data_IF_031173531579
#
_entry.id   IF_031173531579
#
_cell.length_a   1.000
_cell.length_b   1.000
_cell.length_c   1.000
_cell.angle_alpha   90.00
_cell.angle_beta   90.00
_cell.angle_gamma   90.00
#
_symmetry.space_group_name_H-M   'P 1'
#
loop_
_entity.id
_entity.type
_entity.pdbx_description
1 polymer ?
#
# COMPACT_ATOMS: atom_id res chain seq x y z
N UNK A 1 19.68 -81.56 11.34
CA UNK A 1 20.44 -80.84 10.32
C UNK A 1 19.86 -80.40 9.39
N UNK A 2 19.83 -78.71 8.85
CA UNK A 2 19.10 -78.80 7.89
C UNK A 2 18.34 -77.24 8.20
N UNK A 3 18.91 -75.80 8.39
CA UNK A 3 18.29 -74.41 8.14
C UNK A 3 17.55 -74.69 6.89
N UNK A 4 16.55 -73.71 6.98
CA UNK A 4 15.52 -73.03 5.82
C UNK A 4 14.79 -72.22 5.74
N UNK A 5 14.87 -71.04 6.65
CA UNK A 5 14.67 -69.51 5.38
C UNK A 5 12.94 -69.22 5.89
N UNK A 6 12.17 -68.75 6.74
CA UNK A 6 11.10 -67.74 6.77
C UNK A 6 11.85 -66.68 6.65
N UNK A 7 11.28 -66.14 5.38
CA UNK A 7 11.50 -64.73 4.72
C UNK A 7 10.56 -63.84 4.94
N UNK A 8 10.89 -63.08 5.79
CA UNK A 8 9.96 -61.49 6.17
C UNK A 8 10.13 -61.23 5.04
N UNK A 9 8.97 -60.38 3.88
CA UNK A 9 8.57 -59.67 3.14
C UNK A 9 8.59 -58.31 3.95
N UNK A 10 9.68 -57.87 4.45
CA UNK A 10 10.10 -56.25 4.99
C UNK A 10 9.62 -54.97 3.73
N UNK A 11 8.55 -54.55 3.76
CA UNK A 11 7.71 -53.93 2.60
C UNK A 11 8.48 -52.37 2.86
N UNK A 12 9.67 -51.94 2.68
CA UNK A 12 10.09 -51.08 3.16
C UNK A 12 9.56 -50.38 1.99
N UNK A 13 8.26 -48.98 2.66
CA UNK A 13 8.17 -48.25 1.89
C UNK A 13 9.15 -46.50 1.79
N UNK A 14 10.00 -46.97 1.13
CA UNK A 14 11.13 -45.43 0.74
C UNK A 14 10.03 -44.14 0.48
N UNK A 15 9.74 -43.75 1.38
CA UNK A 15 8.88 -42.20 1.20
C UNK A 15 10.21 -41.12 0.72
N UNK A 16 10.34 -41.42 -0.96
CA UNK A 16 11.27 -40.06 -1.43
C UNK A 16 11.30 -38.84 -0.93
N UNK A 17 11.55 -38.38 0.33
CA UNK A 17 10.82 -36.79 0.40
C UNK A 17 12.45 -36.19 -0.72
N UNK A 18 11.89 -35.34 -1.71
CA UNK A 18 12.36 -34.55 -2.47
C UNK A 18 12.31 -33.35 -1.37
N UNK A 19 13.25 -33.00 -0.54
CA UNK A 19 14.11 -31.75 0.17
C UNK A 19 14.57 -30.83 -1.00
N UNK A 20 13.80 -30.46 -1.29
CA UNK A 20 13.58 -29.36 -2.56
C UNK A 20 14.12 -28.19 -2.30
N UNK A 21 15.33 -27.97 -1.94
CA UNK A 21 16.12 -26.59 -1.47
C UNK A 21 15.76 -25.45 -3.11
N UNK A 22 14.85 -24.74 -2.26
CA UNK A 22 14.18 -23.64 -3.47
C UNK A 22 15.29 -22.71 -3.01
N UNK A 23 16.13 -22.79 -4.19
CA UNK A 23 16.97 -21.51 -4.10
C UNK A 23 16.52 -20.65 -4.82
N UNK A 24 15.82 -19.68 -3.63
CA UNK A 24 15.01 -17.96 -4.57
C UNK A 24 15.94 -17.44 -4.69
N UNK A 25 15.81 -17.27 -6.41
CA UNK A 25 16.83 -15.97 -6.85
C UNK A 25 17.18 -14.98 -5.88
N UNK A 26 18.02 -14.15 -6.18
CA UNK A 26 18.61 -12.88 -5.74
C UNK A 26 17.46 -11.48 -5.34
N UNK A 27 16.69 -11.50 -6.11
CA UNK A 27 15.84 -10.69 -6.53
C UNK A 27 14.20 -11.24 -5.50
N UNK A 28 14.01 -12.53 -5.45
CA UNK A 28 12.85 -12.40 -4.43
C UNK A 28 13.70 -13.01 -3.19
N UNK A 29 14.77 -13.20 -2.93
CA UNK A 29 15.44 -13.21 -1.73
C UNK A 29 15.72 -11.62 -1.02
N UNK A 30 15.65 -10.59 -1.86
CA UNK A 30 15.70 -9.13 -1.69
C UNK A 30 13.81 -9.09 -1.28
N UNK A 31 13.02 -9.79 -1.69
CA UNK A 31 11.41 -9.00 -1.38
C UNK A 31 11.53 -9.94 -0.39
N UNK A 32 12.03 -11.05 0.55
CA UNK A 32 12.36 -11.90 1.74
C UNK A 32 12.88 -11.28 2.56
N UNK A 33 13.68 -10.26 2.41
CA UNK A 33 14.49 -10.18 3.79
C UNK A 33 13.78 -8.59 4.38
N UNK A 34 13.58 -8.84 5.35
CA UNK A 34 12.96 -8.06 6.84
C UNK A 34 13.54 -6.82 6.97
N UNK A 35 13.38 -5.33 6.70
CA UNK A 35 14.19 -4.23 7.01
C UNK A 35 14.83 -4.28 8.40
N UNK A 36 14.38 -5.12 9.38
CA UNK A 36 14.73 -5.49 10.84
C UNK A 36 16.43 -5.65 10.51
N UNK A 37 16.96 -5.75 9.71
CA UNK A 37 18.67 -6.41 9.26
C UNK A 37 19.22 -5.53 9.30
N UNK A 38 18.32 -4.68 8.65
CA UNK A 38 19.21 -2.88 8.16
C UNK A 38 19.19 -2.31 9.47
N UNK A 39 19.61 -2.71 11.29
CA UNK A 39 19.92 -1.94 12.17
C UNK A 39 20.79 -0.70 12.04
N UNK A 40 20.10 0.82 12.01
CA UNK A 40 21.11 2.00 12.60
C UNK A 40 20.52 2.85 11.09
N UNK A 41 19.72 2.54 10.41
CA UNK A 41 19.37 3.70 9.26
C UNK A 41 17.95 4.21 9.40
N UNK A 42 18.02 5.68 9.80
CA UNK A 42 17.03 6.40 9.45
C UNK A 42 16.58 6.62 7.96
N UNK A 43 15.85 5.52 7.59
CA UNK A 43 15.52 5.79 6.14
C UNK A 43 14.95 6.71 5.82
N UNK A 44 15.14 8.22 5.45
CA UNK A 44 14.92 9.23 4.75
C UNK A 44 14.15 9.08 3.64
N UNK A 45 15.12 8.18 2.77
CA UNK A 45 14.79 7.83 1.62
C UNK A 45 14.62 6.55 1.22
N UNK A 46 13.41 5.81 0.80
CA UNK A 46 13.69 4.17 0.17
C UNK A 46 13.13 3.92 -1.83
N UNK A 47 14.48 3.31 -1.30
CA UNK A 47 14.35 2.80 -3.16
C UNK A 47 13.50 1.82 -3.23
N UNK A 48 13.01 0.71 -2.24
CA UNK A 48 12.05 -0.47 -2.87
C UNK A 48 11.64 0.27 -0.90
N UNK A 49 10.24 0.19 -1.42
CA UNK A 49 8.84 -0.27 -0.33
C UNK A 49 8.67 -1.63 0.37
N UNK A 50 9.07 -2.26 1.11
CA UNK A 50 8.53 -3.29 2.23
C UNK A 50 6.86 -3.61 2.34
N UNK A 51 6.58 -4.11 2.57
CA UNK A 51 4.86 -4.51 3.08
C UNK A 51 5.05 -3.91 4.64
N UNK A 52 5.60 -3.62 5.34
CA UNK A 52 6.06 -3.61 7.09
C UNK A 52 6.13 -1.88 6.94
N UNK A 53 6.68 -1.07 5.15
CA UNK A 53 6.75 0.40 5.26
C UNK A 53 5.19 0.71 5.64
N UNK A 54 4.46 0.36 4.49
CA UNK A 54 3.11 0.54 4.32
C UNK A 54 2.03 1.24 5.67
N UNK A 55 1.74 1.98 5.56
CA UNK A 55 0.15 2.35 6.73
C UNK A 55 -0.83 1.67 6.88
N UNK A 56 -1.12 1.27 7.66
CA UNK A 56 -2.35 0.29 8.29
C UNK A 56 -3.56 1.27 8.77
N UNK A 57 -4.67 0.61 8.36
CA UNK A 57 -5.79 1.37 8.66
C UNK A 57 -5.82 2.02 9.69
N UNK A 58 -5.37 1.13 10.74
CA UNK A 58 -5.63 1.60 12.34
C UNK A 58 -4.67 2.82 12.00
N UNK A 59 -3.75 3.61 11.34
CA UNK A 59 -3.19 4.88 11.29
C UNK A 59 -3.85 5.80 10.85
N UNK A 60 -4.84 5.45 10.19
CA UNK A 60 -5.99 6.60 9.95
C UNK A 60 -7.30 6.40 10.80
N UNK A 61 -7.40 6.19 11.96
CA UNK A 61 -8.38 6.10 13.07
C UNK A 61 -8.54 7.77 13.57
N UNK A 62 -9.56 8.11 13.59
CA UNK A 62 -9.42 9.56 14.21
C UNK A 62 -8.67 10.57 13.51
N UNK A 63 -8.61 10.55 12.20
CA UNK A 63 -8.03 11.02 11.05
C UNK A 63 -8.89 11.81 10.45
N UNK A 64 -8.83 13.13 9.77
CA UNK A 64 -9.64 13.84 8.66
C UNK A 64 -9.77 13.16 7.63
N UNK A 65 -10.38 13.04 6.94
CA UNK A 65 -10.59 12.72 5.34
C UNK A 65 -9.65 13.43 4.50
N UNK A 66 -9.23 12.87 3.56
CA UNK A 66 -8.36 13.27 2.72
C UNK A 66 -7.26 14.30 3.11
N UNK A 67 -6.97 14.24 4.21
CA UNK A 67 -5.57 14.96 4.50
C UNK A 67 -4.45 13.96 4.79
N UNK A 68 -3.43 14.53 3.94
CA UNK A 68 -2.00 13.67 3.54
C UNK A 68 -1.44 13.65 4.49
N UNK A 69 -0.65 12.33 5.04
CA UNK A 69 0.58 12.28 5.66
C UNK A 69 1.02 11.12 5.39
N UNK A 70 2.44 11.31 5.76
CA UNK A 70 4.14 10.59 5.02
C UNK A 70 3.82 9.31 6.15
N UNK A 71 4.37 7.95 5.18
CA UNK A 71 4.80 6.63 5.50
C UNK A 71 5.38 6.99 6.93
N UNK A 72 5.06 5.94 7.95
CA UNK A 72 6.22 5.54 9.28
C UNK A 72 7.74 5.73 8.64
N UNK A 73 7.75 4.66 8.06
CA UNK A 73 9.50 5.00 7.50
C UNK A 73 10.21 5.23 6.45
N UNK A 74 9.52 5.96 5.76
CA UNK A 74 10.38 6.74 4.49
C UNK A 74 9.60 7.88 4.14
N UNK A 75 10.31 9.59 3.77
CA UNK A 75 9.54 10.35 3.39
C UNK A 75 9.09 10.84 2.60
N UNK A 76 9.62 9.99 1.73
CA UNK A 76 9.14 9.70 -0.38
C UNK A 76 7.60 8.75 -0.45
N UNK A 77 7.08 8.22 0.85
CA UNK A 77 6.28 7.70 0.60
C UNK A 77 4.92 8.63 1.46
N UNK A 78 3.59 8.94 0.78
CA UNK A 78 2.72 9.70 1.55
C UNK A 78 1.60 8.94 1.39
N UNK A 79 0.27 9.19 2.38
CA UNK A 79 -1.03 8.70 2.60
C UNK A 79 -1.77 9.64 2.88
N UNK A 80 -3.38 8.82 2.36
CA UNK A 80 -4.29 9.86 2.97
C UNK A 80 -5.55 8.91 3.37
N UNK A 81 -6.14 9.58 4.71
CA UNK A 81 -7.46 8.67 5.31
C UNK A 81 -8.54 9.43 4.35
N UNK A 82 -9.88 7.77 4.39
CA UNK A 82 -11.28 8.60 4.41
C UNK A 82 -12.08 7.34 5.35
N UNK A 83 -13.19 7.89 5.66
CA UNK A 83 -13.89 6.79 6.76
C UNK A 83 -12.89 5.80 7.59
N UNK A 84 -11.69 6.45 8.51
CA UNK A 84 -10.77 5.68 9.07
C UNK A 84 -9.85 4.84 8.33
N UNK A 85 -10.03 4.24 7.29
CA UNK A 85 -9.09 3.55 6.33
C UNK A 85 -7.98 4.42 5.83
N UNK A 86 -7.10 3.49 4.86
CA UNK A 86 -6.40 3.97 3.76
C UNK A 86 -6.80 4.38 2.85
N UNK A 87 -7.01 5.92 1.90
CA UNK A 87 -7.40 6.12 0.68
C UNK A 87 -6.90 6.02 -0.24
N UNK A 88 -5.49 7.11 -0.35
CA UNK A 88 -4.86 7.24 -1.90
C UNK A 88 -3.63 6.97 -0.42
N UNK A 89 -2.36 6.34 -1.25
CA UNK A 89 -0.75 6.68 -1.44
C UNK A 89 -0.21 6.77 -2.53
N UNK A 90 1.07 7.74 -2.06
CA UNK A 90 1.75 8.48 -3.41
C UNK A 90 3.32 8.03 -2.71
N UNK A 91 3.87 7.33 -3.84
CA UNK A 91 5.27 7.04 -3.73
C UNK A 91 6.10 7.79 -4.95
N UNK A 92 7.27 8.46 -4.13
CA UNK A 92 8.50 9.38 -4.79
C UNK A 92 9.33 8.94 -4.74
N UNK A 93 10.18 9.19 -5.93
CA UNK A 93 11.61 8.70 -6.05
C UNK A 93 12.19 9.10 -4.73
N UNK A 94 13.68 8.44 -4.48
CA UNK A 94 14.13 8.88 -3.45
C UNK A 94 14.60 10.51 -3.43
N UNK A 95 15.17 11.41 -2.69
CA UNK A 95 15.47 12.93 -2.65
C UNK A 95 13.89 13.50 -3.11
N UNK A 96 13.01 12.90 -3.29
CA UNK A 96 11.65 14.02 -3.22
C UNK A 96 10.15 13.56 -2.56
N UNK A 97 9.51 14.29 -2.35
CA UNK A 97 8.37 14.32 -1.14
C UNK A 97 6.97 14.64 -1.92
N UNK A 98 6.19 13.91 -1.32
CA UNK A 98 4.53 14.39 -2.17
C UNK A 98 3.99 15.60 -1.61
N UNK A 99 4.33 16.63 -2.33
CA UNK A 99 3.55 17.75 -1.98
C UNK A 99 1.71 17.88 -2.56
N UNK A 100 1.05 17.73 -1.07
CA UNK A 100 -0.29 17.99 -1.21
C UNK A 100 -0.83 19.11 -2.00
N UNK A 101 -0.44 20.34 -2.08
CA UNK A 101 -0.88 21.47 -2.78
C UNK A 101 -0.72 20.98 -4.23
N UNK A 102 0.27 21.01 -4.67
CA UNK A 102 0.98 20.53 -5.90
C UNK A 102 0.47 19.19 -6.70
N UNK A 103 -0.06 18.47 -5.33
CA UNK A 103 -0.11 16.78 -6.14
C UNK A 103 0.60 16.43 -6.95
N UNK A 104 1.99 16.58 -6.69
CA UNK A 104 3.45 16.11 -6.75
C UNK A 104 4.50 15.80 -6.61
N UNK A 105 5.40 15.52 -6.87
CA UNK A 105 6.83 14.39 -5.95
C UNK A 105 7.72 16.49 -6.16
N UNK A 106 7.63 16.92 -5.43
CA UNK A 106 8.72 17.79 -5.47
C UNK A 106 10.34 17.58 -4.41
N UNK A 107 11.71 18.27 -4.78
CA UNK A 107 12.68 17.95 -4.42
C UNK A 107 12.43 18.11 -2.81
N UNK A 108 13.40 17.50 -2.19
CA UNK A 108 12.80 17.82 -0.70
C UNK A 108 14.36 18.02 -0.26
N UNK A 109 15.24 19.59 0.48
CA UNK A 109 16.45 19.57 0.64
C UNK A 109 16.94 19.61 2.53
N UNK A 110 15.48 19.41 2.86
CA UNK A 110 15.20 19.24 4.80
C UNK A 110 16.08 17.75 5.19
N UNK A 111 16.11 18.63 6.30
CA UNK A 111 17.14 17.48 7.12
C UNK A 111 16.04 16.54 8.04
N UNK A 112 14.83 16.63 8.47
CA UNK A 112 13.79 16.09 8.73
C UNK A 112 12.84 15.66 7.84
N UNK A 113 12.41 14.44 7.98
CA UNK A 113 10.62 14.11 7.16
C UNK A 113 9.81 15.35 7.81
N UNK A 114 8.91 15.70 6.93
CA UNK A 114 8.04 16.71 7.43
C UNK A 114 6.90 15.60 8.59
N UNK A 115 7.52 15.20 9.52
CA UNK A 115 6.68 14.52 10.35
C UNK A 115 6.49 15.70 11.56
N UNK A 116 5.55 16.61 11.30
CA UNK A 116 4.35 16.87 11.93
C UNK A 116 2.93 17.17 12.03
N UNK A 117 2.09 16.11 12.64
CA UNK A 117 0.68 15.97 12.37
C UNK A 117 0.01 17.33 11.83
N UNK A 118 -0.10 17.37 10.73
CA UNK A 118 -0.41 18.79 9.59
C UNK A 118 0.54 18.55 8.61
N UNK A 119 0.55 18.81 7.17
CA UNK A 119 1.12 19.34 6.71
C UNK A 119 1.81 20.98 6.42
N UNK A 120 2.42 21.02 5.26
CA UNK A 120 2.67 22.97 5.51
C UNK A 120 1.01 23.80 5.28
N UNK A 121 0.34 23.90 6.63
CA UNK A 121 -0.61 24.92 6.40
C UNK A 121 -0.79 25.45 8.01
N UNK A 122 0.39 25.97 8.29
CA UNK A 122 0.62 26.15 9.66
C UNK A 122 0.78 28.01 9.03
N UNK A 123 -0.23 28.87 9.19
CA UNK A 123 -0.74 30.14 9.53
C UNK A 123 -2.32 30.15 9.61
N UNK A 124 -2.48 30.50 11.26
CA UNK A 124 -3.62 30.85 11.88
C UNK A 124 -4.31 31.85 10.87
N UNK A 125 -5.34 31.64 10.36
CA UNK A 125 -6.06 32.54 10.07
C UNK A 125 -7.40 32.09 10.48
N UNK A 126 -8.23 32.71 11.40
CA UNK A 126 -9.78 32.71 12.16
C UNK A 126 -10.53 33.74 11.18
N UNK A 127 -11.13 33.18 10.40
CA UNK A 127 -12.48 34.08 10.00
C UNK A 127 -13.45 32.73 9.14
N UNK A 128 -14.32 32.78 10.11
CA UNK A 128 -15.97 32.50 9.13
C UNK A 128 -16.55 33.21 8.28
N UNK A 129 -16.11 32.71 7.39
CA UNK A 129 -16.98 33.42 5.92
C UNK A 129 -17.62 32.51 5.14
N UNK A 130 -18.82 32.53 4.66
CA UNK A 130 -20.12 31.87 4.14
C UNK A 130 -19.56 31.33 2.95
N UNK A 131 -19.67 29.89 2.73
CA UNK A 131 -20.19 29.00 1.60
C UNK A 131 -20.95 29.37 0.69
N UNK A 132 -21.03 29.77 -0.17
CA UNK A 132 -22.26 29.40 -1.03
C UNK A 132 -22.13 28.22 -1.25
N UNK A 133 -23.26 27.57 -1.23
CA UNK A 133 -23.59 26.00 -1.85
C UNK A 133 -23.58 26.19 -3.70
N UNK A 134 -22.88 25.45 -4.06
CA UNK A 134 -23.50 25.19 -5.77
C UNK A 134 -22.41 23.82 -5.75
N UNK A 135 -23.09 22.79 -6.55
CA UNK A 135 -23.23 22.06 -7.41
C UNK A 135 -22.32 21.11 -8.30
N UNK A 136 -22.95 19.74 -7.85
CA UNK A 136 -22.00 18.88 -8.68
C UNK A 136 -20.34 18.92 -9.23
N UNK A 137 -19.82 18.96 -8.31
CA UNK A 137 -18.20 19.44 -9.54
C UNK A 137 -17.91 17.92 -10.10
N UNK A 138 -17.10 17.91 -11.30
CA UNK A 138 -17.16 17.71 -11.94
C UNK A 138 -15.52 16.87 -11.93
N UNK A 139 -15.40 14.90 -11.39
CA UNK A 139 -14.35 14.64 -10.81
C UNK A 139 -13.50 14.24 -12.27
N UNK A 140 -12.21 14.98 -12.28
CA UNK A 140 -11.43 14.77 -13.28
C UNK A 140 -10.00 13.57 -12.81
N UNK A 141 -10.64 12.70 -13.41
CA UNK A 141 -9.49 11.51 -13.94
C UNK A 141 -8.73 11.72 -14.41
N UNK A 142 -7.43 11.15 -14.06
CA UNK A 142 -5.80 11.21 -14.77
C UNK A 142 -5.21 10.42 -14.00
N UNK A 143 -3.80 10.25 -15.13
CA UNK A 143 -3.00 9.33 -14.10
C UNK A 143 -1.83 10.16 -13.36
N UNK A 144 -1.87 11.41 -13.12
CA UNK A 144 -1.03 12.51 -12.24
C UNK A 144 0.58 11.95 -12.50
N UNK A 145 1.32 11.81 -11.91
CA UNK A 145 2.78 11.14 -12.17
C UNK A 145 2.84 9.47 -12.44
N UNK A 146 1.73 8.74 -12.63
CA UNK A 146 1.71 7.20 -12.84
C UNK A 146 2.00 7.81 -14.07
N UNK A 147 2.80 6.73 -15.17
CA UNK A 147 2.90 6.52 -16.33
C UNK A 147 2.54 5.11 -16.44
N UNK A 148 2.92 4.26 -15.97
CA UNK A 148 2.37 2.36 -16.31
C UNK A 148 1.91 2.10 -14.54
N UNK A 149 0.34 2.12 -14.32
CA UNK A 149 0.39 1.37 -13.24
C UNK A 149 -1.14 1.52 -12.64
N UNK A 150 -1.75 1.37 -11.75
CA UNK A 150 -3.11 1.33 -11.03
C UNK A 150 -3.09 2.50 -9.91
N UNK A 151 -3.97 2.93 -9.75
CA UNK A 151 -4.98 3.59 -8.71
C UNK A 151 -5.76 3.71 -8.52
N UNK A 152 -6.17 4.35 -7.07
CA UNK A 152 -7.43 4.55 -6.39
C UNK A 152 -8.06 5.16 -7.29
N UNK A 153 -9.63 4.84 -7.70
CA UNK A 153 -10.54 6.08 -8.17
C UNK A 153 -10.97 6.99 -7.30
N UNK A 154 -10.80 8.00 -7.47
CA UNK A 154 -11.15 9.54 -6.81
C UNK A 154 -12.54 9.57 -6.33
N UNK A 155 -13.45 8.48 -6.49
CA UNK A 155 -14.96 8.99 -5.78
C UNK A 155 -15.71 7.45 -5.38
N UNK A 156 -14.81 6.21 -5.92
CA UNK A 156 -15.14 4.97 -5.88
C UNK A 156 -14.90 4.04 -5.26
N UNK A 157 -14.20 3.64 -4.46
CA UNK A 157 -13.45 2.44 -4.03
C UNK A 157 -13.96 0.57 -4.67
N UNK A 158 -14.67 1.03 -5.54
CA UNK A 158 -15.17 -0.35 -6.27
C UNK A 158 -14.49 -0.32 -7.67
N UNK A 159 -13.59 1.10 -8.01
CA UNK A 159 -13.42 1.24 -9.45
C UNK A 159 -11.68 1.70 -9.01
N UNK A 160 -10.94 1.18 -10.20
CA UNK A 160 -9.72 2.28 -9.89
C UNK A 160 -9.09 2.86 -11.31
N UNK A 161 -7.89 3.54 -11.39
CA UNK A 161 -7.57 3.50 -12.48
C UNK A 161 -6.49 3.26 -13.18
N UNK A 162 -6.55 2.20 -14.06
CA UNK A 162 -5.39 1.87 -15.13
C UNK A 162 -4.98 2.83 -15.86
N UNK A 163 -3.63 3.19 -15.75
CA UNK A 163 -2.47 3.99 -16.71
C UNK A 163 -1.60 3.09 -17.62
N UNK A 164 -1.66 3.33 -18.56
CA UNK A 164 -1.05 2.95 -19.77
C UNK A 164 -0.23 4.49 -20.48
N UNK A 165 0.82 4.03 -20.44
CA UNK A 165 1.60 5.27 -20.96
C UNK A 165 0.58 6.95 -20.68
N UNK A 166 0.57 6.77 -19.46
CA UNK A 166 0.41 8.55 -18.75
C UNK A 166 -1.55 8.33 -18.96
N UNK A 167 -2.36 7.54 -19.99
CA UNK A 167 -3.93 7.61 -20.35
C UNK A 167 -4.82 6.63 -19.07
N UNK A 168 -5.51 7.29 -18.31
CA UNK A 168 -6.18 6.94 -17.22
C UNK A 168 -7.52 5.94 -18.11
N UNK A 169 -7.35 4.83 -17.54
CA UNK A 169 -8.62 3.94 -17.91
C UNK A 169 -9.14 2.90 -16.99
N UNK A 170 -10.27 3.73 -16.47
CA UNK A 170 -11.49 3.20 -15.30
C UNK A 170 -12.01 1.76 -15.63
N UNK A 171 -11.18 0.58 -14.56
CA UNK A 171 -11.79 -0.11 -14.35
C UNK A 171 -12.69 -0.65 -12.81
N UNK A 172 -13.18 -1.67 -12.99
CA UNK A 172 -14.29 -2.13 -12.41
C UNK A 172 -13.44 -3.01 -11.11
N UNK A 173 -13.71 -3.19 -10.10
CA UNK A 173 -13.15 -4.75 -8.98
C UNK A 173 -14.50 -5.07 -8.88
N UNK A 174 -14.67 -6.80 -8.90
CA UNK A 174 -15.48 -7.47 -8.75
C UNK A 174 -16.42 -7.36 -7.93
N UNK A 175 -17.86 -7.91 -7.51
CA UNK A 175 -18.66 -7.72 -6.77
C UNK A 175 -18.27 -7.46 -5.54
N UNK A 176 -18.38 -7.43 -4.52
CA UNK A 176 -17.86 -7.60 -3.01
C UNK A 176 -16.26 -7.15 -2.60
N UNK A 177 -15.68 -6.71 -4.30
CA UNK A 177 -14.39 -6.12 -3.71
C UNK A 177 -13.82 -4.58 -3.66
N UNK A 178 -13.29 -4.17 -2.71
CA UNK A 178 -12.48 -2.63 -2.99
C UNK A 178 -10.91 -2.60 -3.22
N UNK A 179 -10.55 -1.94 -4.28
CA UNK A 179 -9.23 -1.47 -4.61
C UNK A 179 -8.41 -1.14 -3.38
N UNK A 180 -7.32 -1.97 -2.93
CA UNK A 180 -6.19 -1.73 -2.11
C UNK A 180 -5.09 -1.06 -2.73
N UNK A 181 -4.76 0.27 -2.57
CA UNK A 181 -3.52 0.76 -3.09
C UNK A 181 -2.82 0.68 -2.91
N UNK A 182 -1.97 -0.17 -1.54
CA UNK A 182 -0.60 -0.82 -1.15
C UNK A 182 -0.15 -1.80 -1.77
N UNK A 183 -1.30 -2.69 -2.76
CA UNK A 183 -1.10 -3.88 -3.72
C UNK A 183 -1.43 -3.40 -4.71
N UNK A 184 -2.05 -2.43 -5.23
CA UNK A 184 -2.68 -2.34 -6.52
C UNK A 184 -3.31 -3.54 -7.22
N UNK A 185 -4.12 -3.93 -6.10
CA UNK A 185 -5.19 -4.84 -6.29
C UNK A 185 -6.69 -4.89 -5.38
N UNK A 186 -7.09 -5.36 -6.30
CA UNK A 186 -8.85 -5.21 -5.67
C UNK A 186 -9.08 -6.74 -4.64
N UNK A 187 -9.25 -6.25 -3.50
CA UNK A 187 -9.28 -7.20 -2.57
C UNK A 187 -10.91 -7.37 -1.73
N UNK A 188 -11.62 -8.27 -0.98
CA UNK A 188 -12.63 -8.85 -0.90
C UNK A 188 -12.97 -7.51 0.73
N UNK A 189 -13.76 -6.59 0.04
CA UNK A 189 -14.19 -5.53 1.46
C UNK A 189 -15.76 -4.80 1.31
N UNK A 190 -15.74 -4.22 2.28
CA UNK A 190 -16.87 -3.15 2.60
C UNK A 190 -16.97 -2.18 1.19
N UNK A 191 -17.91 -1.60 0.62
CA UNK A 191 -17.94 -0.72 0.08
C UNK A 191 -18.33 0.58 0.42
N UNK A 192 -19.47 0.55 1.66
CA UNK A 192 -19.93 1.20 1.99
C UNK A 192 -18.60 2.13 2.62
N UNK A 193 -17.96 1.58 3.31
CA UNK A 193 -16.63 1.81 4.20
C UNK A 193 -15.63 2.16 3.51
N UNK A 194 -15.54 1.60 2.29
CA UNK A 194 -14.36 1.51 1.41
C UNK A 194 -12.75 0.73 2.37
N UNK A 195 -13.41 -0.43 2.87
CA UNK A 195 -11.93 -0.87 4.25
C UNK A 195 -12.67 -2.19 3.50
N UNK A 196 -11.43 -3.31 3.95
CA UNK A 196 -11.03 -4.41 3.50
C UNK A 196 -11.59 -4.79 4.49
N UNK A 197 -12.63 -6.46 4.17
CA UNK A 197 -12.81 -7.07 5.77
C UNK A 197 -11.33 -7.86 6.21
N UNK A 198 -11.66 -7.72 7.67
CA UNK A 198 -11.36 -8.45 9.18
C UNK A 198 -11.50 -9.56 9.38
N UNK A 199 -10.64 -10.41 10.02
CA UNK A 199 -11.16 -11.64 10.78
C UNK A 199 -12.40 -11.20 11.30
N UNK A 200 -12.28 -10.35 12.36
CA UNK A 200 -13.88 -9.92 12.96
C UNK A 200 -15.31 -9.94 11.90
N UNK A 201 -15.05 -9.35 10.91
CA UNK A 201 -16.02 -9.13 9.53
C UNK A 201 -16.40 -10.59 9.40
N UNK A 202 -15.64 -11.59 9.31
CA UNK A 202 -15.72 -13.04 8.91
C UNK A 202 -16.13 -14.02 10.16
N UNK A 203 -16.73 -13.38 11.46
CA UNK A 203 -17.40 -14.28 12.38
C UNK A 203 -18.89 -13.78 12.25
#
# INVERSE_FOLDING_TARGET
>A
MGLSTNQVVMLICLIGGVVGEITVDSRATLALKKRSEMVGYSLRWCDIFYQEDFPKNVDCTGKNDLVWDYFPSCCNGAYNCRNGGIWNIYLCAPGYVYDASLESCEEFSEDSCPYVGGGPGGDDMTTEEDIPTTTESQVVINCRTVVNGRIPHPTDCTKFVECIDRVPNVRDCLEGYVYYAPFAVCLPGKKEACKLYTLEDLQ
#
